data_IF_427933343321
#
_entry.id   IF_427933343321
#
_cell.length_a   1.000
_cell.length_b   1.000
_cell.length_c   1.000
_cell.angle_alpha   90.00
_cell.angle_beta   90.00
_cell.angle_gamma   90.00
#
_symmetry.space_group_name_H-M   'P 1'
#
loop_
_entity.id
_entity.type
_entity.pdbx_description
1 polymer ?
#
# COMPACT_ATOMS: atom_id res chain seq x y z
N UNK A 1 -7.41 -0.25 -7.76
CA UNK A 1 -7.03 -0.52 -6.30
C UNK A 1 -7.79 -1.42 -6.01
N UNK A 2 -7.01 -2.48 -5.68
CA UNK A 2 -7.84 -3.71 -5.10
C UNK A 2 -8.32 -3.03 -3.23
N UNK A 3 -9.10 -3.66 -2.49
CA UNK A 3 -9.10 -3.94 -1.02
C UNK A 3 -7.48 -3.99 -0.20
N UNK A 4 -7.23 -5.30 -1.06
CA UNK A 4 -5.95 -5.34 -0.30
C UNK A 4 -4.48 -4.71 -0.18
N UNK A 5 -4.67 -3.95 -1.78
CA UNK A 5 -3.48 -2.93 -2.06
C UNK A 5 -4.28 -1.66 -1.25
N UNK A 6 -5.19 -1.25 -1.05
CA UNK A 6 -5.71 -0.24 0.17
C UNK A 6 -5.14 -0.57 1.21
N UNK A 7 -5.35 -1.91 2.01
CA UNK A 7 -5.33 -1.76 3.43
C UNK A 7 -3.62 -1.34 3.87
N UNK A 8 -2.97 -2.49 2.38
CA UNK A 8 -1.58 -2.19 3.10
C UNK A 8 -1.03 -0.67 3.13
N UNK A 9 -1.50 0.10 2.22
CA UNK A 9 -1.12 1.36 2.03
C UNK A 9 -1.46 2.28 2.95
N UNK A 10 -2.72 1.93 3.85
CA UNK A 10 -3.26 2.13 5.02
C UNK A 10 -2.20 2.45 6.00
N UNK A 11 -2.13 1.08 6.34
CA UNK A 11 -0.97 0.66 7.35
C UNK A 11 0.22 1.41 7.08
N UNK A 12 0.79 1.10 6.25
CA UNK A 12 1.85 1.63 6.05
C UNK A 12 2.29 3.14 6.15
N UNK A 13 1.33 3.91 5.67
CA UNK A 13 1.65 5.18 6.02
C UNK A 13 0.50 6.10 6.74
N UNK A 14 0.26 5.58 7.80
CA UNK A 14 -0.67 5.60 8.19
C UNK A 14 -1.87 6.67 8.61
N UNK A 15 -2.81 5.97 7.80
CA UNK A 15 -4.27 7.02 7.06
C UNK A 15 -4.93 6.54 8.26
N UNK A 16 -4.67 5.56 8.86
CA UNK A 16 -5.83 4.94 9.99
C UNK A 16 -5.12 5.16 11.30
N UNK A 17 -3.97 5.37 11.17
CA UNK A 17 -3.25 5.26 12.79
C UNK A 17 -2.03 5.91 12.30
N UNK A 18 -0.78 5.09 13.18
CA UNK A 18 0.69 4.87 13.29
C UNK A 18 0.81 4.18 12.28
N UNK A 19 1.99 4.52 11.44
CA UNK A 19 2.90 3.98 10.00
C UNK A 19 3.45 2.85 10.79
N UNK A 20 2.94 1.48 10.11
CA UNK A 20 3.47 0.31 10.44
C UNK A 20 4.79 0.31 9.62
N UNK A 21 5.33 -0.90 10.01
CA UNK A 21 6.37 -1.43 9.10
C UNK A 21 6.40 -2.72 8.36
N UNK A 22 6.90 -2.99 6.85
CA UNK A 22 6.40 -4.27 6.21
C UNK A 22 6.80 -5.41 6.94
N UNK A 23 7.29 -5.89 8.05
CA UNK A 23 7.21 -6.91 8.81
C UNK A 23 5.88 -6.81 9.82
N UNK A 24 5.27 -5.82 10.22
CA UNK A 24 4.74 -5.49 11.25
C UNK A 24 3.54 -5.59 10.08
N UNK A 25 3.29 -5.21 9.02
CA UNK A 25 1.83 -5.43 8.13
C UNK A 25 1.89 -6.83 7.78
N UNK A 26 3.10 -7.30 7.10
CA UNK A 26 3.20 -8.92 7.24
C UNK A 26 2.30 -9.53 8.11
N UNK A 27 2.64 -9.36 9.40
CA UNK A 27 2.64 -9.85 10.63
C UNK A 27 0.79 -9.64 10.41
N UNK A 28 0.43 -8.61 10.64
CA UNK A 28 -0.93 -8.57 10.98
C UNK A 28 -1.71 -9.10 9.73
N UNK A 29 -1.53 -9.03 8.29
CA UNK A 29 -2.28 -10.05 7.78
C UNK A 29 -1.83 -10.94 6.60
N UNK A 30 -1.17 -11.83 7.95
CA UNK A 30 -0.74 -13.24 7.50
C UNK A 30 -0.26 -13.48 6.27
N UNK A 31 0.66 -12.81 5.64
CA UNK A 31 1.56 -12.28 4.40
C UNK A 31 2.92 -13.01 5.11
N UNK A 32 3.60 -12.69 3.57
CA UNK A 32 4.72 -12.90 3.57
C UNK A 32 5.37 -11.35 3.13
N UNK A 33 6.87 -10.80 3.96
CA UNK A 33 7.01 -9.60 3.85
C UNK A 33 7.30 -8.70 2.24
N UNK A 34 8.02 -10.20 1.56
CA UNK A 34 8.49 -10.13 0.35
C UNK A 34 7.15 -10.13 -0.50
N UNK A 35 5.91 -10.42 -0.03
CA UNK A 35 4.54 -10.68 -0.65
C UNK A 35 3.92 -9.06 -0.34
N UNK A 36 3.63 -8.49 0.67
CA UNK A 36 3.13 -7.37 0.97
C UNK A 36 3.97 -6.19 0.49
N UNK A 37 5.76 -6.06 0.54
CA UNK A 37 6.42 -5.29 -0.17
C UNK A 37 6.06 -5.07 -1.90
N UNK A 38 5.46 -6.34 -2.46
CA UNK A 38 5.24 -6.42 -4.06
C UNK A 38 3.85 -6.04 -3.92
N UNK A 39 3.08 -5.78 -3.33
CA UNK A 39 1.77 -4.99 -3.36
C UNK A 39 1.70 -3.88 -2.99
N UNK A 40 2.77 -3.51 -2.44
CA UNK A 40 2.91 -2.22 -1.97
C UNK A 40 3.38 -1.07 -3.10
N UNK A 41 4.55 -2.07 -4.03
CA UNK A 41 4.77 -1.23 -4.96
C UNK A 41 4.04 -1.38 -6.07
N UNK A 42 3.32 -2.43 -6.35
CA UNK A 42 1.95 -2.47 -7.31
C UNK A 42 1.21 -1.07 -6.77
N UNK A 43 0.33 -0.98 -6.01
CA UNK A 43 -0.53 -0.06 -5.32
C UNK A 43 0.17 1.60 -5.77
N UNK A 44 1.44 1.76 -5.14
CA UNK A 44 1.72 2.84 -5.00
C UNK A 44 2.15 3.18 -6.48
N UNK A 45 1.93 2.32 -7.16
CA UNK A 45 2.51 2.59 -9.21
C UNK A 45 1.09 2.56 -9.98
N UNK A 46 -0.23 2.30 -9.14
CA UNK A 46 -1.25 2.38 -9.84
C UNK A 46 -1.94 3.73 -9.27
N UNK A 47 -1.77 4.27 -8.21
CA UNK A 47 -1.83 5.64 -7.70
C UNK A 47 -1.18 6.78 -8.02
N UNK A 48 0.13 6.71 -8.64
CA UNK A 48 1.23 7.45 -9.56
C UNK A 48 0.71 7.56 -10.62
N UNK A 49 -0.07 6.69 -11.50
CA UNK A 49 -0.62 6.88 -12.75
C UNK A 49 -1.79 7.69 -12.82
N UNK A 50 -2.61 7.26 -11.45
CA UNK A 50 -4.23 8.15 -11.30
C UNK A 50 -3.66 9.54 -11.20
N UNK A 51 -2.57 10.12 -10.54
CA UNK A 51 -2.18 11.16 -9.48
C UNK A 51 -1.41 11.41 -11.24
N UNK A 52 -0.88 11.30 -12.06
CA UNK A 52 -0.10 12.04 -13.45
C UNK A 52 -1.59 12.62 -14.19
N UNK A 53 -2.99 11.52 -14.40
CA UNK A 53 -4.33 11.55 -15.38
C UNK A 53 -4.85 13.13 -14.67
N UNK A 54 -4.72 13.28 -12.98
CA UNK A 54 -5.15 14.31 -12.39
C UNK A 54 -4.98 15.49 -12.61
N UNK A 55 -3.81 15.68 -12.88
CA UNK A 55 -2.12 16.73 -13.01
C UNK A 55 -2.42 17.35 -14.69
N UNK A 56 -2.54 16.08 -15.48
CA UNK A 56 -2.21 16.21 -16.52
C UNK A 56 -3.95 16.94 -17.13
N UNK A 57 -5.01 16.84 -16.20
CA UNK A 57 -6.47 17.03 -16.75
C UNK A 57 -6.82 18.81 -15.81
#
# INVERSE_FOLDING_TARGET
MTGQERRIVELRHGFEGEPMTITAVAHELGLSASNVRRIEQRALGRLRRHLQQVVAA
#
